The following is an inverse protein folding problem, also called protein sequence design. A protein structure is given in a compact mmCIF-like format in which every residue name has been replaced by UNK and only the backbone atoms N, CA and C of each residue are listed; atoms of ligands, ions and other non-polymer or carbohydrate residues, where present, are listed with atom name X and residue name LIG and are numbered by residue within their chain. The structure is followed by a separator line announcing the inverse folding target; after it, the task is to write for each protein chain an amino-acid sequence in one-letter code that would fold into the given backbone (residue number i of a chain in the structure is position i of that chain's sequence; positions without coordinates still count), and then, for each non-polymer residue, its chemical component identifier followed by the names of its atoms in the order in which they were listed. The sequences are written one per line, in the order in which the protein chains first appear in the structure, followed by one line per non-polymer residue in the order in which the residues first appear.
data_IF_901134546521
#
_entry.id   IF_901134546521
#
_cell.length_a   1.000
_cell.length_b   1.000
_cell.length_c   1.000
_cell.angle_alpha   90.00
_cell.angle_beta   90.00
_cell.angle_gamma   90.00
#
_symmetry.space_group_name_H-M   'P 1'
#
loop_
_entity.id
_entity.type
_entity.pdbx_description
1 polymer ?
#
# COMPACT_ATOMS: atom_id res chain seq x y z
N UNK A 1 -41.79 -57.45 14.66
CA UNK A 1 -43.00 -56.94 15.14
C UNK A 1 -43.30 -55.71 16.40
N UNK A 2 -42.90 -54.51 16.39
CA UNK A 2 -44.14 -53.01 16.67
C UNK A 2 -43.03 -52.04 16.56
N UNK A 3 -43.62 -50.87 16.22
CA UNK A 3 -42.90 -49.90 15.69
C UNK A 3 -44.25 -48.77 16.70
N UNK A 4 -43.09 -47.71 17.08
CA UNK A 4 -43.54 -46.38 17.20
C UNK A 4 -42.74 -45.31 17.60
N UNK A 5 -42.48 -44.48 16.64
CA UNK A 5 -42.87 -43.02 16.57
C UNK A 5 -42.69 -42.32 17.96
N UNK A 6 -41.52 -41.29 18.09
CA UNK A 6 -41.48 -40.56 18.61
C UNK A 6 -40.32 -39.65 18.16
N UNK A 7 -40.85 -38.65 17.31
CA UNK A 7 -40.17 -37.42 16.31
C UNK A 7 -41.21 -36.32 17.76
N UNK A 8 -40.12 -35.86 18.28
CA UNK A 8 -39.77 -34.55 18.93
C UNK A 8 -38.91 -33.77 19.81
N UNK A 9 -37.92 -33.07 19.37
CA UNK A 9 -37.72 -32.22 19.78
C UNK A 9 -35.64 -32.71 20.62
N UNK A 10 -35.07 -32.59 20.08
CA UNK A 10 -33.70 -31.47 19.84
C UNK A 10 -33.47 -31.25 19.20
N UNK A 11 -33.20 -30.43 18.19
CA UNK A 11 -31.99 -29.97 17.02
C UNK A 11 -31.82 -28.51 17.28
N UNK A 12 -30.84 -27.92 18.39
CA UNK A 12 -29.98 -26.65 18.27
C UNK A 12 -28.31 -26.22 18.88
N UNK A 13 -28.22 -27.33 19.09
CA UNK A 13 -26.26 -27.46 19.98
C UNK A 13 -25.22 -27.31 19.23
N UNK A 14 -24.77 -28.35 18.02
CA UNK A 14 -23.38 -28.81 17.65
C UNK A 14 -23.50 -28.60 16.60
N UNK A 15 -23.68 -27.51 16.00
CA UNK A 15 -23.14 -26.36 14.49
C UNK A 15 -22.16 -25.48 14.16
N UNK A 16 -21.79 -24.64 15.31
CA UNK A 16 -20.70 -23.36 14.77
C UNK A 16 -19.49 -23.69 15.19
N UNK A 17 -18.61 -24.41 14.72
CA UNK A 17 -17.20 -24.55 14.94
C UNK A 17 -16.47 -24.88 13.48
N UNK A 18 -16.84 -24.48 12.12
CA UNK A 18 -15.89 -24.86 10.95
C UNK A 18 -16.05 -23.70 10.13
N UNK A 19 -16.45 -22.50 10.59
CA UNK A 19 -16.35 -21.54 9.49
C UNK A 19 -14.92 -21.05 9.10
N UNK A 20 -14.10 -20.68 10.38
CA UNK A 20 -12.91 -19.70 9.87
C UNK A 20 -11.60 -20.74 9.61
N UNK A 21 -11.66 -22.14 8.58
CA UNK A 21 -10.64 -22.19 8.00
C UNK A 21 -11.09 -22.67 6.47
N UNK A 22 -12.19 -21.83 5.93
CA UNK A 22 -12.09 -22.00 4.45
C UNK A 22 -11.16 -21.09 3.92
N UNK A 23 -10.19 -21.46 3.45
CA UNK A 23 -9.18 -20.68 2.38
C UNK A 23 -9.91 -19.68 1.58
N UNK A 24 -9.77 -18.13 1.56
CA UNK A 24 -10.46 -17.23 1.03
C UNK A 24 -10.23 -17.62 -0.83
N UNK A 25 -11.32 -17.90 -1.37
CA UNK A 25 -11.10 -17.89 -2.40
C UNK A 25 -10.47 -16.47 -3.37
N UNK A 26 -9.37 -16.78 -3.63
CA UNK A 26 -8.86 -15.32 -4.79
C UNK A 26 -9.63 -14.61 -5.50
N UNK A 27 -10.15 -13.38 -5.48
CA UNK A 27 -11.08 -12.56 -5.95
C UNK A 27 -10.39 -12.51 -7.18
N UNK A 28 -10.25 -13.74 -8.00
CA UNK A 28 -9.61 -13.55 -9.65
C UNK A 28 -11.04 -12.98 -10.35
N UNK A 29 -11.04 -11.51 -10.35
CA UNK A 29 -11.29 -10.88 -11.34
C UNK A 29 -11.02 -8.89 -10.65
N UNK A 30 -10.81 -8.04 -12.06
CA UNK A 30 -10.54 -6.81 -11.33
C UNK A 30 -11.08 -6.15 -10.42
N UNK A 31 -10.30 -5.68 -9.38
CA UNK A 31 -11.14 -5.21 -8.47
C UNK A 31 -11.85 -3.62 -8.62
N UNK A 32 -13.01 -3.76 -9.14
CA UNK A 32 -13.49 -2.70 -9.59
C UNK A 32 -14.26 -1.63 -8.64
N UNK A 33 -13.11 -0.95 -8.16
CA UNK A 33 -13.53 0.03 -6.91
C UNK A 33 -14.65 1.55 -7.06
N UNK A 34 -15.47 0.94 -8.07
CA UNK A 34 -16.52 2.19 -8.40
C UNK A 34 -16.07 3.49 -10.00
N UNK A 35 -14.79 3.64 -9.79
CA UNK A 35 -14.06 4.55 -10.59
C UNK A 35 -13.62 3.69 -12.39
N UNK A 36 -14.46 2.78 -12.63
CA UNK A 36 -14.06 1.96 -14.02
C UNK A 36 -12.71 1.97 -14.45
N UNK A 37 -11.92 1.54 -13.56
CA UNK A 37 -10.57 1.55 -13.30
C UNK A 37 -10.38 0.17 -12.94
N UNK A 38 -9.41 -0.58 -13.69
CA UNK A 38 -9.12 -1.83 -13.59
C UNK A 38 -7.85 -1.63 -12.95
N UNK A 39 -8.06 -1.96 -11.78
CA UNK A 39 -6.79 -2.45 -10.27
C UNK A 39 -6.19 -3.54 -10.46
N UNK A 40 -4.93 -3.33 -10.91
CA UNK A 40 -3.99 -4.25 -11.24
C UNK A 40 -3.84 -5.13 -9.60
N UNK A 41 -3.82 -6.14 -9.70
CA UNK A 41 -3.29 -6.49 -8.09
C UNK A 41 -2.00 -6.50 -8.35
N UNK A 42 -1.41 -5.46 -7.13
CA UNK A 42 0.25 -5.16 -7.30
C UNK A 42 0.81 -6.45 -7.03
N UNK A 43 2.27 -6.59 -6.91
CA UNK A 43 3.30 -7.51 -6.47
C UNK A 43 3.10 -7.99 -5.15
N UNK A 44 3.27 -9.07 -4.87
CA UNK A 44 3.52 -8.92 -2.94
C UNK A 44 4.86 -8.48 -2.35
N UNK A 45 5.34 -7.70 -3.48
CA UNK A 45 6.58 -7.16 -2.72
C UNK A 45 6.83 -5.33 -2.60
N UNK A 46 5.20 -4.93 -3.39
CA UNK A 46 5.23 -3.96 -3.52
C UNK A 46 3.86 -3.16 -3.21
N UNK A 47 3.45 -2.04 -2.43
CA UNK A 47 2.42 -1.15 -2.71
C UNK A 47 1.69 -0.95 -4.04
N UNK A 48 0.42 -1.35 -3.91
CA UNK A 48 -0.56 -1.26 -5.07
C UNK A 48 -1.33 0.28 -5.29
N UNK A 49 -0.72 0.81 -4.47
CA UNK A 49 -1.82 2.41 -4.42
C UNK A 49 -1.43 3.45 -5.77
N UNK A 50 0.66 2.90 -5.50
CA UNK A 50 1.13 4.00 -7.14
C UNK A 50 1.99 2.79 -7.57
N UNK A 51 1.44 2.09 -8.68
CA UNK A 51 2.25 0.92 -9.28
C UNK A 51 3.48 1.80 -10.27
N UNK A 52 3.78 3.09 -10.36
CA UNK A 52 4.47 3.58 -10.93
C UNK A 52 6.23 2.50 -10.71
N UNK A 53 6.41 2.64 -9.54
CA UNK A 53 7.71 2.10 -8.82
C UNK A 53 7.06 1.59 -7.35
N UNK A 54 7.80 0.12 -7.28
CA UNK A 54 7.98 -0.59 -5.78
C UNK A 54 7.49 0.17 -4.70
N UNK A 55 8.46 1.15 -4.23
CA UNK A 55 8.42 2.11 -3.19
C UNK A 55 7.45 3.82 -3.02
N UNK A 56 6.75 3.77 -4.36
CA UNK A 56 6.21 4.29 -4.32
C UNK A 56 4.32 4.21 -4.03
N UNK A 57 3.43 4.49 -3.48
CA UNK A 57 3.58 6.52 -2.76
C UNK A 57 4.37 5.74 -1.20
N UNK A 58 5.59 7.05 -1.15
CA UNK A 58 6.48 6.84 0.37
C UNK A 58 6.02 8.52 0.93
N UNK A 59 6.32 7.79 1.94
CA UNK A 59 6.17 6.81 3.19
C UNK A 59 4.86 5.86 2.56
N UNK A 60 5.17 4.73 2.99
CA UNK A 60 3.88 3.76 3.18
C UNK A 60 3.76 2.72 4.09
N UNK A 61 2.72 2.48 4.90
CA UNK A 61 2.31 1.61 6.12
C UNK A 61 2.54 -0.13 5.59
N UNK A 62 2.51 -0.18 4.40
CA UNK A 62 2.82 -1.80 4.05
C UNK A 62 4.20 -1.78 3.99
N UNK A 63 4.86 -1.38 4.29
CA UNK A 63 6.37 -1.62 4.74
C UNK A 63 6.46 -1.24 5.95
N UNK A 64 5.65 -1.15 7.02
CA UNK A 64 5.66 -1.07 8.13
C UNK A 64 5.20 -2.28 8.46
N UNK A 65 5.96 -3.21 9.51
CA UNK A 65 5.80 -4.31 10.87
C UNK A 65 5.36 -4.66 11.79
N UNK A 66 5.42 -4.96 12.77
CA UNK A 66 5.67 -5.26 14.50
C UNK A 66 6.47 -6.59 14.35
N UNK A 67 7.40 -5.50 14.94
CA UNK A 67 8.92 -6.63 15.44
C UNK A 67 9.37 -6.61 16.45
N UNK A 68 10.56 -6.96 17.47
CA UNK A 68 10.69 -6.96 19.04
C UNK A 68 10.54 -5.82 19.47
N UNK A 69 10.91 -5.10 18.83
CA UNK A 69 11.00 -3.89 19.74
C UNK A 69 10.47 -2.80 19.49
N UNK A 70 8.79 -3.04 18.65
CA UNK A 70 7.50 -2.21 18.00
C UNK A 70 8.19 -2.08 16.28
N UNK A 71 7.43 -1.42 15.94
CA UNK A 71 7.21 -1.17 14.66
C UNK A 71 8.80 -0.92 13.79
N UNK A 72 8.74 -1.56 12.65
CA UNK A 72 9.96 -1.73 11.98
C UNK A 72 9.45 -1.68 10.47
N UNK A 73 10.46 -0.96 9.77
CA UNK A 73 10.57 -0.84 8.20
C UNK A 73 11.06 -1.83 7.37
N UNK A 74 9.79 -2.85 6.95
CA UNK A 74 10.15 -3.88 6.32
C UNK A 74 10.60 -3.76 4.72
N UNK A 75 11.41 -3.82 3.76
CA UNK A 75 11.47 -3.68 2.31
C UNK A 75 11.65 -5.28 2.03
N UNK A 76 11.23 -5.48 0.98
CA UNK A 76 11.53 -6.37 -0.19
C UNK A 76 12.84 -6.18 -1.09
N UNK A 77 13.18 -7.54 -1.30
CA UNK A 77 14.72 -7.74 -2.25
C UNK A 77 15.12 -6.76 -2.69
N UNK A 78 13.64 -6.39 -4.00
CA UNK A 78 13.78 -5.71 -5.16
C UNK A 78 12.75 -4.49 -4.94
N UNK A 79 12.05 -4.17 -3.88
CA UNK A 79 11.53 -2.95 -2.98
C UNK A 79 12.29 -1.47 -3.55
N UNK A 80 13.65 -1.67 -2.92
CA UNK A 80 14.83 -0.43 -2.83
C UNK A 80 15.10 -0.09 -3.94
N UNK A 81 15.40 1.02 -4.49
CA UNK A 81 15.84 1.77 -5.86
C UNK A 81 17.21 0.77 -6.01
N UNK A 82 18.04 0.80 -7.37
CA UNK A 82 19.37 0.29 -7.67
C UNK A 82 19.90 1.69 -7.72
N UNK A 83 21.41 1.35 -7.70
CA UNK A 83 21.97 2.64 -7.71
C UNK A 83 22.54 2.94 -8.88
N UNK A 84 23.66 3.49 -9.96
CA UNK A 84 24.11 3.61 -10.88
C UNK A 84 24.30 2.81 -11.73
N UNK A 85 24.94 1.84 -10.86
CA UNK A 85 26.04 0.61 -11.07
C UNK A 85 25.27 -0.85 -11.67
N UNK A 86 23.33 -0.60 -10.68
CA UNK A 86 22.96 -1.35 -11.18
C UNK A 86 22.50 -2.26 -9.61
N UNK A 87 23.44 -2.18 -8.73
CA UNK A 87 23.68 -2.96 -7.27
C UNK A 87 22.29 -2.03 -6.48
N UNK A 88 21.73 -3.41 -5.90
CA UNK A 88 20.54 -3.23 -4.74
C UNK A 88 21.28 -3.01 -3.42
N UNK A 89 20.47 -2.20 -2.55
CA UNK A 89 20.60 -1.73 -1.26
C UNK A 89 20.41 -2.79 -0.97
N UNK A 90 20.95 -3.04 0.60
CA UNK A 90 20.14 -4.15 1.23
C UNK A 90 19.29 -3.74 2.23
N UNK A 91 17.84 -4.24 1.86
CA UNK A 91 16.82 -4.01 2.73
C UNK A 91 17.07 -4.44 4.40
N UNK A 92 17.87 -5.08 4.76
CA UNK A 92 18.18 -5.24 6.16
C UNK A 92 18.26 -4.20 7.22
N UNK A 93 19.18 -3.60 6.69
CA UNK A 93 19.55 -1.81 7.64
C UNK A 93 18.46 -1.17 7.85
N UNK A 94 16.97 -1.18 7.36
CA UNK A 94 15.73 -0.75 7.66
C UNK A 94 15.15 -1.38 8.60
N UNK A 95 15.40 -1.91 9.19
CA UNK A 95 14.53 -3.12 10.27
C UNK A 95 15.18 -2.12 11.40
N UNK A 96 16.06 -1.47 11.31
CA UNK A 96 16.57 -0.64 12.79
C UNK A 96 15.80 0.40 12.89
N UNK A 97 14.74 1.36 12.06
CA UNK A 97 13.74 2.41 12.40
C UNK A 97 12.88 1.73 12.75
N UNK A 98 12.41 2.78 13.68
CA UNK A 98 10.99 2.44 14.28
C UNK A 98 9.94 2.95 13.34
N UNK A 99 10.23 3.34 12.43
CA UNK A 99 8.96 3.82 11.24
C UNK A 99 9.56 4.98 10.49
N UNK A 100 8.86 5.55 9.66
CA UNK A 100 9.52 6.99 8.87
C UNK A 100 10.14 8.06 9.27
N UNK A 101 10.88 9.06 9.40
CA UNK A 101 11.00 10.02 9.79
C UNK A 101 9.89 10.97 9.71
N UNK A 102 9.68 12.21 10.61
CA UNK A 102 7.95 13.14 10.42
C UNK A 102 8.65 14.17 9.17
N UNK A 103 10.04 14.29 8.80
CA UNK A 103 10.33 15.13 7.91
C UNK A 103 10.61 14.45 6.24
N UNK A 104 10.42 12.83 6.44
CA UNK A 104 10.11 12.47 5.30
C UNK A 104 9.27 13.13 4.31
N UNK A 105 9.66 13.64 2.85
CA UNK A 105 8.54 14.22 1.94
C UNK A 105 7.41 12.97 1.94
N UNK A 106 6.36 13.14 1.34
CA UNK A 106 5.41 12.28 0.35
C UNK A 106 6.00 12.46 -0.77
N UNK A 107 6.15 11.05 -1.11
CA UNK A 107 6.38 11.02 -3.02
C UNK A 107 5.75 10.21 -3.64
N UNK A 108 5.30 10.63 -4.76
CA UNK A 108 3.87 9.64 -5.62
C UNK A 108 4.52 10.02 -6.78
N UNK A 109 4.25 9.26 -7.84
CA UNK A 109 4.42 9.40 -9.64
C UNK A 109 3.07 10.03 -10.10
N UNK A 110 2.91 11.01 -10.90
CA UNK A 110 1.98 11.26 -11.78
C UNK A 110 2.68 11.38 -13.15
N UNK A 111 2.30 10.28 -13.76
CA UNK A 111 3.08 9.43 -15.29
C UNK A 111 2.95 11.08 -16.35
N UNK A 112 2.13 11.84 -16.53
CA UNK A 112 2.13 12.92 -17.25
C UNK A 112 2.15 14.54 -16.50
N UNK A 113 2.46 14.22 -15.29
CA UNK A 113 3.09 15.63 -15.04
C UNK A 113 4.48 16.20 -15.30
N UNK A 114 4.70 17.31 -15.86
CA UNK A 114 6.02 18.43 -16.02
C UNK A 114 6.11 19.65 -15.04
N UNK A 115 7.32 19.75 -14.88
CA UNK A 115 7.76 20.52 -14.21
C UNK A 115 7.75 21.95 -14.92
N UNK A 116 7.68 21.90 -16.48
CA UNK A 116 7.75 23.04 -17.41
C UNK A 116 7.02 24.28 -16.98
N UNK A 117 8.10 25.30 -16.66
CA UNK A 117 7.52 26.56 -16.11
C UNK A 117 7.09 26.61 -14.76
N UNK A 118 7.55 25.83 -13.61
CA UNK A 118 7.20 25.92 -12.56
C UNK A 118 8.50 26.31 -12.17
N UNK A 119 8.67 27.16 -10.69
CA UNK A 119 9.67 27.99 -10.35
C UNK A 119 10.61 27.00 -9.73
N UNK A 120 11.87 27.12 -9.64
CA UNK A 120 12.44 26.07 -8.93
C UNK A 120 13.55 26.55 -7.67
N UNK A 121 13.90 25.82 -6.84
CA UNK A 121 14.75 26.14 -5.43
C UNK A 121 15.75 26.89 -5.51
N UNK A 122 16.51 27.46 -7.06
CA UNK A 122 17.26 27.94 -7.12
C UNK A 122 17.07 29.64 -7.54
N UNK A 123 15.94 29.64 -8.59
CA UNK A 123 15.11 31.18 -8.83
C UNK A 123 13.70 30.88 -8.26
N UNK A 124 13.77 31.05 -6.54
CA UNK A 124 12.50 31.48 -5.87
C UNK A 124 12.22 32.46 -6.24
N UNK A 125 12.34 33.79 -6.49
CA UNK A 125 12.45 34.89 -6.87
C UNK A 125 10.86 35.35 -7.89
N UNK A 126 11.30 34.11 -8.77
CA UNK A 126 10.07 33.98 -9.66
C UNK A 126 8.75 33.20 -9.58
N UNK A 127 8.53 32.71 -8.14
CA UNK A 127 7.69 32.74 -7.53
C UNK A 127 6.70 33.73 -7.38
N UNK A 128 7.20 35.02 -6.95
CA UNK A 128 6.58 36.38 -6.89
C UNK A 128 5.91 36.80 -8.32
N UNK A 129 6.25 36.41 -9.28
CA UNK A 129 5.98 36.90 -10.93
C UNK A 129 4.78 36.24 -11.00
N UNK A 130 3.29 37.63 -11.62
CA UNK A 130 2.52 37.02 -12.05
C UNK A 130 2.28 35.98 -13.04
N UNK A 131 3.36 35.49 -13.57
CA UNK A 131 3.62 34.24 -14.35
C UNK A 131 3.69 33.03 -13.75
N UNK A 132 4.15 33.05 -12.95
CA UNK A 132 4.43 31.94 -11.55
C UNK A 132 3.13 30.50 -12.00
N UNK A 133 3.28 29.55 -11.99
CA UNK A 133 2.50 28.99 -12.04
C UNK A 133 1.51 28.01 -10.66
N UNK A 134 2.78 28.33 -9.57
CA UNK A 134 2.89 28.38 -8.42
C UNK A 134 1.38 29.10 -7.70
N UNK A 135 0.37 28.26 -7.44
CA UNK A 135 -0.96 28.64 -6.68
C UNK A 135 -1.43 28.35 -4.94
N UNK A 136 -0.80 29.23 -3.94
CA UNK A 136 -1.36 29.07 -3.14
C UNK A 136 -3.06 28.98 -2.90
N UNK A 137 -3.76 27.88 -2.35
CA UNK A 137 -5.05 27.80 -2.35
C UNK A 137 -5.19 28.02 -0.71
N UNK A 138 -6.10 28.54 -0.20
CA UNK A 138 -6.49 28.78 1.39
C UNK A 138 -7.44 27.68 1.39
N UNK A 139 -7.71 26.57 1.94
CA UNK A 139 -9.14 25.30 2.01
C UNK A 139 -9.35 25.81 3.64
#
# INVERSE_FOLDING_TARGET
MRRARFCLIVALVLGFASACDRPMPALSGPILDNFGVTETEGSQECDNLDPSHCLFPFPSDYYLQEGPNGRQMVFGANTLPKNTAGDSMDPKYYREYDGFSPISPIMFRFPTATLDGAVDQFHIGDSLLASSKTLVIEA
#
